data_IF_308550192538
#
_entry.id   IF_308550192538
#
_cell.length_a   1.000
_cell.length_b   1.000
_cell.length_c   1.000
_cell.angle_alpha   90.00
_cell.angle_beta   90.00
_cell.angle_gamma   90.00
#
_symmetry.space_group_name_H-M   'P 1'
#
loop_
_entity.id
_entity.type
_entity.pdbx_description
1 polymer ?
#
# COMPACT_ATOMS: atom_id res chain seq x y z
N UNK A 1 5.98 -2.10 18.26
CA UNK A 1 7.52 -1.87 18.63
C UNK A 1 6.88 -1.41 20.46
N UNK A 2 5.61 -0.13 20.01
CA UNK A 2 5.76 0.80 21.22
C UNK A 2 4.94 -0.03 22.35
N UNK A 3 4.29 -0.57 21.59
CA UNK A 3 3.05 -1.67 22.69
C UNK A 3 4.26 -2.80 23.91
N UNK A 4 4.98 -3.28 23.11
CA UNK A 4 6.33 -4.01 23.81
C UNK A 4 6.64 -3.14 25.11
N UNK A 5 6.98 -1.66 24.87
CA UNK A 5 7.30 -0.78 26.01
C UNK A 5 6.36 -0.56 26.57
N UNK A 6 5.12 -0.93 26.68
CA UNK A 6 3.70 -0.57 27.66
C UNK A 6 2.93 0.54 27.19
N UNK A 7 3.32 0.93 25.88
CA UNK A 7 1.96 1.30 25.37
C UNK A 7 0.81 0.31 25.06
N UNK A 8 -0.61 1.30 25.39
CA UNK A 8 -1.54 1.01 25.03
C UNK A 8 -2.37 1.30 24.03
N UNK A 9 -2.65 0.03 23.02
CA UNK A 9 -3.24 0.52 21.33
C UNK A 9 -4.63 0.28 21.73
N UNK A 10 -5.13 1.99 20.97
CA UNK A 10 -6.30 2.47 21.36
C UNK A 10 -7.41 2.00 20.22
N UNK A 11 -6.15 1.63 18.90
CA UNK A 11 -7.41 0.94 17.48
C UNK A 11 -6.40 0.81 16.41
N UNK A 12 -6.64 0.24 15.45
CA UNK A 12 -6.00 -0.14 14.00
C UNK A 12 -6.42 -0.13 12.82
N UNK A 13 -5.88 0.42 12.26
CA UNK A 13 -6.29 0.35 10.54
C UNK A 13 -6.54 -1.07 10.08
N UNK A 14 -5.75 -1.52 10.50
CA UNK A 14 -6.42 -3.09 10.53
C UNK A 14 -7.32 -3.65 10.60
N UNK A 15 -7.84 -3.23 12.42
CA UNK A 15 -8.72 -3.22 12.60
C UNK A 15 -10.37 -2.78 12.25
N UNK A 16 -9.88 -1.57 11.99
CA UNK A 16 -11.20 -0.81 10.50
C UNK A 16 -10.80 -1.24 9.50
N UNK A 17 -10.59 -2.37 8.92
CA UNK A 17 -10.33 -2.65 7.28
C UNK A 17 -9.82 -1.34 6.38
N UNK A 18 -9.05 -0.53 6.64
CA UNK A 18 -8.62 0.35 5.98
C UNK A 18 -7.18 0.56 5.82
N UNK A 19 -6.71 0.07 4.65
CA UNK A 19 -5.54 0.55 3.85
C UNK A 19 -4.87 1.57 4.44
N UNK A 20 -3.46 1.54 4.40
CA UNK A 20 -2.85 2.70 4.54
C UNK A 20 -2.35 3.83 3.68
N UNK A 21 -2.62 3.50 2.54
CA UNK A 21 -1.67 3.94 0.95
C UNK A 21 -1.90 3.33 -0.09
N UNK A 22 -1.92 3.70 -1.29
CA UNK A 22 -2.45 4.15 -2.31
C UNK A 22 -1.05 4.37 -3.22
N UNK A 23 -0.41 4.02 -4.23
CA UNK A 23 0.76 4.03 -5.23
C UNK A 23 -0.53 5.31 -6.22
N UNK A 24 0.60 6.55 -6.10
CA UNK A 24 0.02 7.61 -7.02
C UNK A 24 1.36 7.92 -8.04
N UNK A 25 0.44 7.84 -9.70
CA UNK A 25 1.59 8.09 -10.90
C UNK A 25 1.21 9.49 -11.11
N UNK A 26 1.95 10.40 -11.76
CA UNK A 26 1.48 11.18 -12.47
C UNK A 26 0.80 11.13 -13.91
N UNK A 27 0.15 11.99 -14.51
CA UNK A 27 -1.11 11.61 -15.48
C UNK A 27 0.06 11.57 -16.78
N UNK A 28 1.53 12.25 -16.61
CA UNK A 28 2.70 12.54 -17.79
C UNK A 28 3.01 10.73 -17.81
N UNK A 29 2.96 9.86 -16.68
CA UNK A 29 3.52 8.67 -16.68
C UNK A 29 2.75 7.73 -16.85
N UNK A 30 1.41 8.24 -16.41
CA UNK A 30 0.15 6.84 -17.05
C UNK A 30 0.38 7.42 -18.70
N UNK A 31 0.36 8.24 -19.24
CA UNK A 31 -0.31 8.55 -20.65
C UNK A 31 0.89 7.91 -21.45
N UNK A 32 2.23 8.81 -21.01
CA UNK A 32 3.34 7.99 -22.10
C UNK A 32 4.65 7.05 -21.31
N UNK A 33 4.12 6.17 -20.70
CA UNK A 33 4.77 5.17 -20.26
C UNK A 33 4.15 3.59 -19.33
N UNK A 34 3.25 3.63 -19.89
CA UNK A 34 2.43 2.67 -19.72
C UNK A 34 2.84 0.99 -19.68
N UNK A 35 4.09 0.95 -20.44
CA UNK A 35 4.77 -0.30 -20.44
C UNK A 35 5.67 -0.38 -18.51
N UNK A 36 6.03 0.93 -18.49
CA UNK A 36 6.74 1.15 -17.20
C UNK A 36 5.64 0.58 -15.93
N UNK A 37 4.92 1.11 -16.21
CA UNK A 37 3.69 0.91 -15.00
C UNK A 37 3.45 -0.35 -14.98
N UNK A 38 2.83 -1.13 -15.79
CA UNK A 38 2.72 -2.47 -16.13
C UNK A 38 4.20 -3.19 -15.53
N UNK A 39 5.43 -3.20 -16.02
CA UNK A 39 6.44 -3.83 -15.50
C UNK A 39 6.74 -3.29 -13.73
N UNK A 40 6.67 -2.19 -13.51
CA UNK A 40 6.39 -1.86 -11.69
C UNK A 40 5.37 -2.89 -11.47
N UNK A 41 4.49 -3.08 -11.52
CA UNK A 41 3.08 -3.71 -10.50
C UNK A 41 3.49 -5.43 -10.90
N UNK A 42 4.44 -5.58 -11.80
CA UNK A 42 4.74 -6.93 -12.03
C UNK A 42 5.71 -7.33 -11.06
N UNK A 43 6.54 -6.37 -11.56
CA UNK A 43 8.38 -6.51 -10.42
C UNK A 43 7.60 -6.49 -8.56
N UNK A 44 6.59 -5.79 -8.15
CA UNK A 44 5.89 -5.62 -7.04
C UNK A 44 5.72 -6.57 -6.79
N UNK A 45 4.83 -7.35 -7.49
CA UNK A 45 3.56 -8.81 -7.20
C UNK A 45 5.18 -9.95 -7.08
N UNK A 46 5.76 -10.15 -7.94
CA UNK A 46 7.38 -10.90 -7.51
C UNK A 46 8.10 -10.50 -6.34
N UNK A 47 8.21 -9.06 -5.94
CA UNK A 47 8.74 -9.22 -4.54
C UNK A 47 7.54 -9.29 -3.67
N UNK A 48 6.38 -9.02 -3.53
CA UNK A 48 5.33 -10.08 -2.32
C UNK A 48 5.40 -11.15 -2.37
N UNK A 49 5.77 -11.94 -3.54
CA UNK A 49 5.61 -13.75 -3.54
C UNK A 49 7.07 -13.88 -2.79
N UNK A 50 8.19 -12.93 -3.23
CA UNK A 50 9.35 -13.03 -1.82
C UNK A 50 9.44 -13.06 -0.72
N UNK A 51 8.75 -12.04 -0.37
CA UNK A 51 8.38 -12.01 0.93
C UNK A 51 7.48 -12.60 1.63
N UNK A 52 6.36 -13.31 0.57
CA UNK A 52 5.56 -14.58 1.71
C UNK A 52 6.29 -15.65 1.72
N UNK A 53 7.43 -15.78 0.67
CA UNK A 53 8.08 -17.38 0.49
C UNK A 53 9.50 -17.38 1.39
N UNK A 54 10.15 -15.93 2.28
CA UNK A 54 11.02 -15.88 2.62
C UNK A 54 10.99 -15.12 4.41
N UNK A 55 11.86 -15.68 5.29
CA UNK A 55 11.62 -14.81 6.18
C UNK A 55 12.27 -13.18 5.69
N UNK A 56 12.29 -12.41 6.86
CA UNK A 56 12.25 -10.87 7.14
C UNK A 56 13.92 -10.82 7.27
N UNK A 57 14.50 -11.70 7.63
CA UNK A 57 16.21 -12.17 7.79
C UNK A 57 16.56 -11.88 6.31
N UNK A 58 15.90 -12.83 5.95
CA UNK A 58 16.48 -13.17 4.45
C UNK A 58 16.51 -11.63 2.92
N UNK A 59 16.47 -10.65 3.86
CA UNK A 59 16.45 -9.39 3.16
C UNK A 59 16.36 -8.30 4.24
N UNK A 60 17.09 -8.51 5.25
CA UNK A 60 17.12 -7.57 6.13
C UNK A 60 18.42 -6.51 5.86
N UNK A 61 19.28 -6.78 4.67
CA UNK A 61 20.01 -5.91 4.46
C UNK A 61 19.38 -4.68 3.58
N UNK A 62 18.45 -5.17 2.51
CA UNK A 62 17.83 -4.38 1.96
C UNK A 62 17.22 -3.14 2.92
N UNK A 63 16.55 -4.02 4.19
CA UNK A 63 15.85 -3.22 4.94
C UNK A 63 16.50 -2.06 5.57
N UNK A 64 18.01 -2.54 5.89
CA UNK A 64 19.20 -1.95 6.64
C UNK A 64 18.96 -0.23 5.49
N UNK A 65 19.42 -0.73 4.03
CA UNK A 65 19.63 0.06 3.20
C UNK A 65 18.88 1.25 3.11
N UNK A 66 17.40 1.08 3.35
CA UNK A 66 16.59 2.04 3.71
C UNK A 66 16.40 2.79 4.67
N UNK A 67 17.37 2.22 5.75
CA UNK A 67 17.37 2.70 6.98
C UNK A 67 16.10 2.29 8.13
N UNK A 68 15.42 1.37 7.72
CA UNK A 68 14.51 0.78 8.74
C UNK A 68 15.15 -0.16 10.45
N UNK A 69 14.85 0.04 11.44
CA UNK A 69 15.00 -0.53 12.19
C UNK A 69 15.21 -2.57 11.80
N UNK A 70 16.37 -2.63 12.84
CA UNK A 70 16.64 -4.42 12.98
C UNK A 70 15.01 -4.98 13.65
N UNK A 71 14.11 -4.62 14.50
CA UNK A 71 12.95 -5.13 14.84
C UNK A 71 11.85 -4.97 13.59
N UNK A 72 12.21 -4.08 12.66
CA UNK A 72 11.56 -4.49 11.45
C UNK A 72 11.42 -5.61 10.94
N UNK A 73 11.91 -6.46 11.12
CA UNK A 73 12.07 -7.90 10.50
C UNK A 73 11.26 -8.65 11.39
N UNK A 74 11.82 -8.39 12.60
CA UNK A 74 10.19 -9.27 13.61
C UNK A 74 9.16 -8.80 13.36
N UNK A 75 8.68 -7.33 13.26
CA UNK A 75 7.37 -7.09 12.95
C UNK A 75 6.61 -7.59 11.37
N UNK A 76 7.64 -7.73 10.58
CA UNK A 76 7.29 -8.12 8.99
C UNK A 76 6.72 -9.67 9.24
N UNK A 77 7.74 -10.18 10.23
CA UNK A 77 7.81 -12.20 10.49
C UNK A 77 6.56 -12.20 11.03
N UNK A 78 6.10 -11.34 11.94
CA UNK A 78 4.56 -11.46 12.25
C UNK A 78 3.34 -11.27 11.55
N UNK A 79 3.27 -10.39 10.18
CA UNK A 79 2.50 -10.63 9.58
C UNK A 79 2.02 -11.70 8.57
N UNK A 80 0.87 -11.64 8.54
CA UNK A 80 -0.18 -12.49 7.75
C UNK A 80 0.77 -12.81 5.97
N UNK A 81 0.31 -13.26 5.16
CA UNK A 81 0.81 -12.99 3.92
C UNK A 81 0.41 -11.69 3.18
N UNK A 82 1.33 -10.80 2.46
CA UNK A 82 1.35 -9.98 1.79
C UNK A 82 0.28 -9.98 0.62
N UNK A 83 -0.93 -9.24 0.39
CA UNK A 83 -1.34 -8.94 -0.73
C UNK A 83 -0.99 -8.47 -1.80
N UNK A 84 -0.97 -8.82 -3.66
CA UNK A 84 -0.47 -8.28 -4.27
C UNK A 84 -1.29 -6.88 -4.65
N UNK A 85 -0.51 -6.54 -5.64
CA UNK A 85 -1.27 -4.98 -5.55
C UNK A 85 -2.72 -5.30 -6.34
N UNK A 86 -3.72 -4.57 -5.47
CA UNK A 86 -5.29 -4.40 -5.37
C UNK A 86 -5.50 -3.29 -6.27
N UNK A 87 -6.72 -2.88 -6.54
CA UNK A 87 -7.76 -1.80 -6.94
C UNK A 87 -8.10 -1.15 -5.64
N UNK A 88 -8.01 0.01 -5.54
CA UNK A 88 -9.00 0.46 -4.61
C UNK A 88 -10.20 0.06 -3.94
N UNK A 89 -10.74 -0.33 -3.05
CA UNK A 89 -12.08 -0.85 -2.38
C UNK A 89 -12.61 1.10 -2.88
N UNK A 90 -13.90 0.76 -4.09
CA UNK A 90 -14.91 1.95 -4.09
C UNK A 90 -15.40 2.69 -2.54
N UNK A 91 -15.46 1.62 -1.61
CA UNK A 91 -16.25 2.34 -0.43
C UNK A 91 -15.69 3.16 0.21
N UNK A 92 -13.95 2.68 0.17
CA UNK A 92 -12.80 3.11 1.06
C UNK A 92 -12.72 4.36 0.39
N UNK A 93 -12.68 4.46 -0.78
CA UNK A 93 -12.34 6.21 -1.79
C UNK A 93 -13.57 6.96 -1.65
N UNK A 94 -14.71 6.13 -1.72
CA UNK A 94 -15.90 7.26 -1.09
C UNK A 94 -16.50 7.76 0.53
N UNK A 95 -15.61 7.40 1.03
CA UNK A 95 -15.20 7.42 2.57
C UNK A 95 -14.19 8.77 2.73
N UNK A 96 -12.79 8.37 2.05
CA UNK A 96 -11.66 9.28 2.05
C UNK A 96 -12.43 11.03 1.94
N UNK A 97 -12.83 10.88 0.38
CA UNK A 97 -13.49 11.61 -0.54
C UNK A 97 -14.14 12.64 -0.06
N UNK A 98 -15.42 12.12 0.92
CA UNK A 98 -16.43 12.84 1.91
C UNK A 98 -15.67 13.10 3.06
N UNK A 99 -14.23 12.55 3.73
CA UNK A 99 -14.05 13.19 4.83
C UNK A 99 -13.02 14.50 4.19
N UNK A 100 -12.13 14.30 3.46
CA UNK A 100 -11.17 15.54 3.04
C UNK A 100 -11.71 16.60 2.81
N UNK A 101 -13.29 16.11 2.56
CA UNK A 101 -13.92 17.52 1.45
C UNK A 101 -14.78 18.04 2.94
N UNK A 102 -15.49 17.65 3.76
CA UNK A 102 -15.60 18.05 5.50
C UNK A 102 -14.67 18.74 5.81
N UNK A 103 -13.45 17.86 5.92
CA UNK A 103 -12.62 18.71 6.26
C UNK A 103 -12.00 20.17 5.62
N UNK A 104 -12.56 20.09 4.46
CA UNK A 104 -12.08 21.34 3.97
C UNK A 104 -10.68 21.60 2.83
N UNK A 105 -10.20 20.48 2.98
CA UNK A 105 -9.04 19.84 2.17
C UNK A 105 -9.00 19.97 1.04
N UNK A 106 -10.50 19.29 0.04
CA UNK A 106 -10.70 19.81 -1.39
C UNK A 106 -12.28 20.86 -1.23
N UNK A 107 -12.45 21.57 -2.12
CA UNK A 107 -13.26 22.13 -2.56
C UNK A 107 -14.47 21.32 -3.40
N UNK A 108 -14.01 20.02 -3.61
CA UNK A 108 -15.41 19.24 -5.19
C UNK A 108 -15.28 18.12 -4.77
N UNK A 109 -15.96 17.58 -4.47
CA UNK A 109 -16.20 15.49 -4.66
C UNK A 109 -16.04 15.09 -5.93
N UNK A 110 -14.65 14.43 -5.97
CA UNK A 110 -14.20 13.58 -7.14
C UNK A 110 -14.94 12.30 -7.21
N UNK A 111 -15.30 11.42 -8.30
CA UNK A 111 -15.85 10.32 -8.74
C UNK A 111 -14.62 9.03 -8.71
N UNK A 112 -14.57 8.02 -8.79
CA UNK A 112 -13.51 6.86 -8.22
C UNK A 112 -13.55 7.06 -9.47
N UNK A 113 -13.67 6.85 -10.58
CA UNK A 113 -13.00 7.02 -12.12
C UNK A 113 -12.68 8.04 -12.43
N UNK A 114 -12.61 9.10 -12.03
CA UNK A 114 -11.80 10.31 -12.21
C UNK A 114 -10.39 10.17 -11.38
N UNK A 115 -10.18 9.41 -10.48
CA UNK A 115 -8.89 9.80 -9.68
C UNK A 115 -8.78 8.17 -9.64
N UNK A 116 -8.88 7.13 -10.31
CA UNK A 116 -8.12 5.75 -10.24
C UNK A 116 -8.45 5.24 -11.58
N UNK A 117 -7.31 4.40 -11.68
CA UNK A 117 -6.59 3.56 -12.99
C UNK A 117 -6.15 2.52 -12.60
N UNK A 118 -6.71 1.30 -13.00
CA UNK A 118 -6.21 -0.08 -12.64
C UNK A 118 -6.29 -0.67 -13.57
N UNK A 119 -6.07 -0.33 -14.76
CA UNK A 119 -5.27 -0.60 -16.24
C UNK A 119 -3.79 -1.47 -16.45
N UNK A 120 -3.35 -0.82 -15.43
CA UNK A 120 -2.03 -1.69 -14.87
C UNK A 120 -2.05 -2.87 -14.08
N UNK A 121 -2.84 -3.32 -13.68
CA UNK A 121 -2.63 -3.96 -12.64
C UNK A 121 -2.27 -5.52 -13.35
N UNK A 122 -2.15 -6.04 -12.35
CA UNK A 122 -1.84 -7.67 -13.72
C UNK A 122 -2.98 -8.43 -13.60
N UNK A 123 -3.33 -9.26 -14.30
CA UNK A 123 -4.70 -9.55 -14.58
C UNK A 123 -4.69 -11.01 -13.38
N UNK A 124 -5.67 -11.06 -12.60
CA UNK A 124 -5.57 -11.99 -11.11
C UNK A 124 -5.30 -13.57 -12.56
N UNK A 125 -4.33 -14.43 -11.81
CA UNK A 125 -4.79 -15.33 -12.32
C UNK A 125 -4.70 -16.69 -11.75
#
# INVERSE_FOLDING_TARGET
MLAAQGAIVLGSSKDAGIKGGTLQFMDEVIQNRPQDLKAFYTAYNEAIDYMNAHSAKDYADILADYQFPDAMSTYLDSQEDYPYAQAVPQEQFDAIIAWTKDKGQIDQAYSYNELTNFDFLPADE
#
